data_IF_818791024261
#
_entry.id   IF_818791024261
#
_cell.length_a   1.000
_cell.length_b   1.000
_cell.length_c   1.000
_cell.angle_alpha   90.00
_cell.angle_beta   90.00
_cell.angle_gamma   90.00
#
_symmetry.space_group_name_H-M   'P 1'
#
loop_
_entity.id
_entity.type
_entity.pdbx_description
1 polymer ?
#
# COMPACT_ATOMS: atom_id res chain seq x y z
N UNK A 1 6.35 -2.11 0.72
CA UNK A 1 5.66 -2.83 0.95
C UNK A 1 4.41 -3.15 0.05
N UNK A 2 3.78 -1.88 -0.38
CA UNK A 2 3.11 -2.09 -1.06
C UNK A 2 3.04 -3.06 -2.55
N UNK A 3 4.36 -2.95 -2.93
CA UNK A 3 4.94 -3.83 -4.07
C UNK A 3 4.77 -5.15 -3.31
N UNK A 4 5.30 -5.60 -3.23
CA UNK A 4 5.45 -7.58 -2.03
C UNK A 4 3.73 -7.68 -1.78
N UNK A 5 3.25 -6.50 -1.91
CA UNK A 5 1.91 -7.07 -1.15
C UNK A 5 0.90 -7.63 -2.37
N UNK A 6 1.03 -6.91 -3.08
CA UNK A 6 0.27 -6.84 -4.64
C UNK A 6 0.50 -7.98 -5.64
N UNK A 7 1.99 -8.12 -5.06
CA UNK A 7 2.75 -9.42 -5.84
C UNK A 7 2.10 -10.71 -5.03
N UNK A 8 2.05 -10.94 -3.64
CA UNK A 8 1.42 -12.04 -3.19
C UNK A 8 -0.03 -12.04 -3.22
N UNK A 9 -0.84 -11.22 -3.54
CA UNK A 9 -1.83 -10.90 -3.95
C UNK A 9 -2.38 -12.06 -5.42
N UNK A 10 -1.79 -11.52 -6.05
CA UNK A 10 -1.54 -11.55 -8.12
C UNK A 10 -1.57 -12.94 -7.40
N UNK A 11 -0.09 -13.25 -6.91
CA UNK A 11 0.60 -15.20 -6.90
C UNK A 11 -0.65 -15.84 -6.51
N UNK A 12 -1.52 -15.41 -5.30
CA UNK A 12 -2.63 -16.15 -4.65
C UNK A 12 -3.92 -16.28 -5.64
N UNK A 13 -4.01 -15.55 -6.76
CA UNK A 13 -4.70 -16.03 -8.07
C UNK A 13 -4.40 -16.64 -8.77
N UNK A 14 -3.15 -17.42 -8.71
CA UNK A 14 -2.33 -18.02 -9.71
C UNK A 14 -1.87 -17.67 -10.72
N UNK A 15 -1.74 -16.67 -11.27
CA UNK A 15 -1.48 -15.69 -12.38
C UNK A 15 -0.18 -15.32 -12.31
N UNK A 16 0.21 -15.06 -13.06
CA UNK A 16 1.53 -15.08 -13.76
C UNK A 16 1.37 -13.21 -13.99
N UNK A 17 2.42 -12.68 -13.60
CA UNK A 17 2.53 -10.64 -14.35
C UNK A 17 2.16 -10.73 -15.93
N UNK A 18 2.57 -11.21 -16.80
CA UNK A 18 1.64 -11.22 -17.98
C UNK A 18 0.11 -11.13 -18.30
N UNK A 19 -0.03 -12.38 -17.17
CA UNK A 19 -1.57 -12.92 -17.55
C UNK A 19 -2.38 -12.14 -16.59
N UNK A 20 -1.96 -11.89 -15.64
CA UNK A 20 -2.88 -10.76 -14.76
C UNK A 20 -3.11 -9.17 -15.66
N UNK A 21 -1.93 -8.69 -16.29
CA UNK A 21 -1.86 -7.81 -17.30
C UNK A 21 -2.59 -7.72 -18.52
N UNK A 22 -2.70 -8.80 -19.20
CA UNK A 22 -3.55 -9.24 -20.52
C UNK A 22 -5.25 -9.34 -19.68
N UNK A 23 -5.13 -9.73 -18.18
CA UNK A 23 -6.29 -9.41 -18.15
C UNK A 23 -7.39 -8.62 -17.53
N UNK A 24 -6.35 -7.31 -17.27
CA UNK A 24 -6.27 -5.93 -16.47
C UNK A 24 -6.96 -5.30 -17.33
N UNK A 25 -5.39 -5.33 -18.50
CA UNK A 25 -5.50 -4.27 -19.65
C UNK A 25 -4.04 -3.44 -19.06
N UNK A 26 -3.47 -3.43 -17.68
CA UNK A 26 -2.64 -2.88 -17.08
C UNK A 26 -1.27 -3.09 -17.78
N UNK A 27 -0.38 -2.25 -18.07
CA UNK A 27 1.09 -2.33 -18.65
C UNK A 27 2.23 -3.32 -17.99
N UNK A 28 2.44 -4.13 -18.51
CA UNK A 28 2.80 -4.84 -17.73
C UNK A 28 4.95 -4.20 -16.91
N UNK A 29 4.93 -3.69 -17.76
CA UNK A 29 6.39 -2.79 -17.25
C UNK A 29 6.11 -1.81 -16.34
N UNK A 30 5.21 -1.56 -15.99
CA UNK A 30 4.29 -0.50 -14.76
C UNK A 30 4.04 -0.90 -14.13
N UNK A 31 3.38 -2.06 -13.69
CA UNK A 31 2.66 -3.04 -13.18
C UNK A 31 4.05 -3.44 -12.48
N UNK A 32 5.14 -4.29 -13.18
CA UNK A 32 6.36 -4.85 -12.94
C UNK A 32 7.30 -3.64 -11.63
N UNK A 33 7.66 -2.45 -12.21
CA UNK A 33 8.35 -1.48 -11.17
C UNK A 33 7.35 -1.16 -10.38
N UNK A 34 6.12 -1.54 -9.87
CA UNK A 34 5.63 -1.40 -8.98
C UNK A 34 5.71 -2.46 -8.07
N UNK A 35 5.58 -3.35 -8.17
CA UNK A 35 5.71 -4.90 -7.70
C UNK A 35 7.07 -5.11 -7.23
N UNK A 36 8.01 -4.33 -7.71
CA UNK A 36 9.26 -4.50 -7.15
C UNK A 36 9.79 -3.39 -6.30
N UNK A 37 8.68 -2.43 -6.29
CA UNK A 37 9.01 -0.71 -5.74
C UNK A 37 10.15 -0.47 -5.88
N UNK A 38 10.16 -0.14 -7.47
CA UNK A 38 11.21 0.76 -8.21
C UNK A 38 9.88 2.49 -8.46
N UNK A 39 8.69 2.20 -8.65
CA UNK A 39 7.67 2.93 -8.67
C UNK A 39 6.88 3.29 -7.67
N UNK A 40 6.40 4.23 -7.36
CA UNK A 40 5.27 4.43 -5.92
C UNK A 40 3.80 4.07 -6.17
N UNK A 41 3.02 3.24 -5.22
CA UNK A 41 2.04 3.09 -5.31
C UNK A 41 1.12 4.22 -6.03
N UNK A 42 0.08 3.88 -6.91
CA UNK A 42 -1.16 4.95 -7.06
C UNK A 42 -1.27 6.11 -5.84
N UNK A 43 -1.60 7.13 -6.09
CA UNK A 43 -2.15 8.43 -4.90
C UNK A 43 -3.89 8.32 -5.48
N UNK A 44 -4.21 8.07 -6.41
CA UNK A 44 -5.71 8.14 -6.49
C UNK A 44 -6.78 6.89 -6.01
N UNK A 45 -6.96 7.52 -5.24
CA UNK A 45 -8.39 6.17 -4.40
C UNK A 45 -8.78 5.65 -5.53
N UNK A 46 -9.65 5.94 -6.82
CA UNK A 46 -10.48 5.37 -7.84
C UNK A 46 -9.56 4.41 -8.20
N UNK A 47 -8.18 4.58 -8.79
CA UNK A 47 -7.01 3.79 -8.81
C UNK A 47 -7.23 2.73 -8.21
N UNK A 48 -6.63 2.44 -7.00
CA UNK A 48 -6.64 2.02 -5.19
C UNK A 48 -7.70 1.12 -5.64
N UNK A 49 -8.62 1.36 -5.87
CA UNK A 49 -9.95 1.09 -5.57
C UNK A 49 -10.39 -0.42 -6.57
N UNK A 50 -9.86 0.11 -8.03
CA UNK A 50 -10.02 -0.76 -8.98
C UNK A 50 -9.20 -1.76 -8.94
N UNK A 51 -7.89 -1.36 -8.43
CA UNK A 51 -7.02 -2.51 -8.52
C UNK A 51 -7.32 -3.71 -7.05
N UNK A 52 -7.68 -2.85 -6.40
CA UNK A 52 -8.08 -4.24 -4.69
C UNK A 52 -9.19 -5.02 -5.58
N UNK A 53 -10.30 -4.28 -6.69
CA UNK A 53 -10.99 -5.46 -7.20
C UNK A 53 -10.29 -6.11 -8.27
N UNK A 54 -9.48 -5.92 -8.95
CA UNK A 54 -8.87 -6.59 -9.99
C UNK A 54 -8.24 -7.76 -9.40
N UNK A 55 -7.29 -7.70 -7.97
CA UNK A 55 -6.38 -8.26 -6.88
C UNK A 55 -7.57 -9.36 -6.36
N UNK A 56 -8.85 -9.22 -5.88
CA UNK A 56 -9.58 -10.00 -5.47
C UNK A 56 -10.34 -9.57 -4.10
N UNK A 57 -9.21 -8.58 -3.65
CA UNK A 57 -10.24 -8.36 -2.53
C UNK A 57 -11.24 -7.58 -1.89
N UNK A 58 -11.92 -8.00 -1.32
CA UNK A 58 -12.90 -8.06 -0.69
C UNK A 58 -13.49 -6.89 0.00
N UNK A 59 -13.63 -6.24 -0.17
CA UNK A 59 -14.43 -4.58 1.11
C UNK A 59 -14.18 -4.23 2.62
N UNK A 60 -14.08 -4.07 2.98
CA UNK A 60 -13.52 -3.87 4.47
C UNK A 60 -13.27 -5.41 5.37
N UNK A 61 -12.47 -6.30 4.35
CA UNK A 61 -11.46 -7.91 4.83
C UNK A 61 -10.32 -6.82 5.53
N UNK A 62 -9.35 -7.70 6.18
CA UNK A 62 -8.37 -7.28 6.88
C UNK A 62 -7.46 -6.76 5.82
N UNK A 63 -6.99 -7.61 4.79
CA UNK A 63 -6.11 -7.50 3.26
C UNK A 63 -6.75 -6.45 3.06
N UNK A 64 -8.28 -6.08 2.88
CA UNK A 64 -8.59 -4.77 1.85
C UNK A 64 -8.31 -3.46 2.73
N UNK A 65 -8.38 -3.20 4.37
CA UNK A 65 -7.60 -2.61 4.71
C UNK A 65 -5.61 -2.12 4.75
N UNK A 66 -5.25 -3.51 5.33
CA UNK A 66 -3.81 -3.63 4.93
C UNK A 66 -3.04 -3.14 3.39
N UNK A 67 -4.21 -3.23 2.29
CA UNK A 67 -3.63 -2.40 0.96
C UNK A 67 -3.46 -1.22 0.62
N UNK A 68 -4.76 -0.48 1.29
CA UNK A 68 -4.79 0.90 1.50
C UNK A 68 -3.81 1.68 2.15
N UNK A 69 -3.65 1.21 3.61
CA UNK A 69 -2.53 1.32 4.66
C UNK A 69 -0.97 1.86 3.78
N UNK A 70 -0.82 0.55 2.91
CA UNK A 70 0.44 0.03 2.35
C UNK A 70 0.55 1.26 1.10
N UNK A 71 -0.36 1.50 0.67
CA UNK A 71 -0.20 2.21 -0.35
C UNK A 71 -0.44 4.10 -0.20
N UNK A 72 -0.97 4.24 1.32
CA UNK A 72 -0.66 5.15 1.76
C UNK A 72 0.78 5.58 2.37
N UNK A 73 1.13 4.61 3.59
CA UNK A 73 2.27 4.82 3.74
C UNK A 73 3.62 4.95 3.05
N UNK A 74 3.61 4.08 2.20
CA UNK A 74 4.70 4.18 0.74
C UNK A 74 4.92 5.58 -0.51
N UNK A 75 3.61 6.34 -0.05
CA UNK A 75 3.27 7.12 -0.91
C UNK A 75 3.79 9.11 -0.35
N UNK A 76 4.13 8.02 1.50
CA UNK A 76 4.15 9.24 2.19
C UNK A 76 3.26 10.41 2.68
N UNK A 77 1.86 9.38 3.11
CA UNK A 77 0.67 9.61 3.66
C UNK A 77 0.36 9.17 5.05
N UNK A 78 -0.51 9.58 6.04
CA UNK A 78 -0.94 8.79 7.03
C UNK A 78 -2.28 8.92 6.44
N UNK A 79 -2.98 7.48 6.86
CA UNK A 79 -4.20 7.42 6.33
C UNK A 79 -5.08 8.59 7.56
N UNK A 80 -6.33 9.01 6.88
CA UNK A 80 -6.88 9.68 7.69
C UNK A 80 -7.50 9.07 9.10
N UNK A 81 -7.65 7.56 8.95
CA UNK A 81 -8.53 7.43 9.77
C UNK A 81 -7.34 7.27 11.60
N UNK A 82 -6.23 7.04 11.40
CA UNK A 82 -5.11 7.18 12.42
C UNK A 82 -4.73 8.71 13.01
N UNK A 83 -5.22 9.76 12.11
CA UNK A 83 -5.26 10.74 12.75
C UNK A 83 -6.24 11.16 14.00
N UNK A 84 -7.14 10.30 14.20
CA UNK A 84 -7.57 10.63 15.45
C UNK A 84 -7.35 9.66 16.36
N UNK A 85 -6.53 8.80 16.41
CA UNK A 85 -5.76 8.34 17.49
C UNK A 85 -4.92 8.61 18.32
N UNK A 86 -5.01 9.27 19.61
CA UNK A 86 -4.06 9.82 20.33
C UNK A 86 -2.48 8.88 20.63
N UNK A 87 -3.26 7.48 20.57
CA UNK A 87 -1.29 6.75 20.70
C UNK A 87 -0.80 6.94 19.64
N UNK A 88 -1.02 6.56 18.57
CA UNK A 88 -0.64 7.22 17.22
C UNK A 88 0.37 9.06 17.48
N UNK A 89 -0.58 9.58 17.45
CA UNK A 89 -0.14 11.24 17.92
C UNK A 89 1.45 10.94 18.65
N UNK A 90 1.52 10.33 19.43
CA UNK A 90 2.88 10.09 20.32
C UNK A 90 4.25 9.65 19.78
N UNK A 91 3.55 9.45 18.34
CA UNK A 91 4.37 8.95 16.75
C UNK A 91 4.98 9.84 16.07
N UNK A 92 4.36 10.92 15.72
CA UNK A 92 4.41 12.29 15.29
C UNK A 92 5.92 12.05 14.68
N UNK A 93 6.96 12.51 15.33
CA UNK A 93 7.94 12.61 14.60
C UNK A 93 8.64 11.57 13.26
N UNK A 94 8.10 10.55 13.42
CA UNK A 94 8.25 9.33 12.27
C UNK A 94 7.19 9.92 11.08
N UNK A 95 5.88 10.30 11.44
CA UNK A 95 5.07 10.91 10.45
C UNK A 95 5.58 11.88 9.86
N UNK A 96 6.42 12.94 10.42
CA UNK A 96 6.45 14.09 9.76
C UNK A 96 7.79 13.58 9.24
N UNK A 97 8.64 13.23 9.49
CA UNK A 97 9.80 12.61 8.46
C UNK A 97 8.83 12.43 6.90
N UNK A 98 7.66 11.33 7.11
CA UNK A 98 6.97 11.37 6.06
C UNK A 98 6.62 12.42 5.32
N UNK A 99 6.19 13.00 5.87
CA UNK A 99 5.22 14.04 5.27
C UNK A 99 6.11 15.31 4.69
N UNK A 100 7.08 15.57 4.75
CA UNK A 100 8.19 16.18 4.87
C UNK A 100 8.50 16.01 3.26
N UNK A 101 8.66 14.80 2.71
CA UNK A 101 9.13 13.98 1.44
C UNK A 101 10.29 13.68 1.59
N UNK A 102 10.81 13.43 2.72
CA UNK A 102 11.68 11.99 2.69
C UNK A 102 11.42 11.42 2.80
N UNK A 103 11.72 10.21 2.21
CA UNK A 103 11.49 8.74 1.71
C UNK A 103 11.95 8.18 2.88
N UNK A 104 10.82 7.27 3.64
CA UNK A 104 10.81 7.04 4.53
C UNK A 104 11.94 5.74 4.38
N UNK A 105 12.78 5.47 5.41
CA UNK A 105 13.73 4.60 5.73
C UNK A 105 12.96 3.05 5.83
N UNK A 106 13.30 1.83 5.40
CA UNK A 106 12.49 0.37 5.74
C UNK A 106 12.48 0.32 7.14
N UNK A 107 13.19 0.65 7.95
CA UNK A 107 12.53 0.42 9.55
C UNK A 107 11.64 1.46 9.96
N UNK A 108 11.44 2.98 9.26
CA UNK A 108 10.64 3.70 9.68
C UNK A 108 9.05 3.26 8.96
N UNK A 109 9.17 2.55 7.50
CA UNK A 109 7.49 2.09 7.21
C UNK A 109 7.32 0.79 7.98
N UNK A 110 8.32 -0.09 8.40
CA UNK A 110 8.04 -0.89 9.30
C UNK A 110 7.41 -0.62 10.29
N UNK A 111 7.75 0.10 11.19
CA UNK A 111 7.62 1.14 12.69
C UNK A 111 6.36 1.09 12.40
N UNK A 112 5.77 2.52 11.72
CA UNK A 112 4.46 2.65 10.97
C UNK A 112 3.44 1.82 10.37
N UNK A 113 3.95 0.53 9.91
CA UNK A 113 3.19 -0.45 9.91
C UNK A 113 2.61 -1.38 11.06
N UNK A 114 3.58 -1.24 12.11
CA UNK A 114 3.27 -1.94 13.10
C UNK A 114 2.28 -1.71 14.32
N UNK A 115 2.51 -0.25 14.18
CA UNK A 115 1.75 0.93 15.07
C UNK A 115 -0.11 0.86 14.37
N UNK A 116 0.04 0.60 12.81
CA UNK A 116 -1.27 0.73 12.04
C UNK A 116 -1.78 -0.64 12.03
N UNK A 117 -0.98 -1.68 12.28
CA UNK A 117 -1.69 -2.78 12.49
C UNK A 117 -2.15 -3.54 13.98
N UNK A 118 -1.43 -2.70 15.01
CA UNK A 118 -1.92 -2.68 16.27
C UNK A 118 -2.95 -1.91 16.76
N UNK A 119 -3.33 -0.51 15.87
CA UNK A 119 -3.79 0.50 16.43
C UNK A 119 -5.48 -0.26 16.13
N UNK A 120 -5.74 -1.21 14.96
CA UNK A 120 -6.78 -1.52 14.23
C UNK A 120 -7.38 -2.41 15.34
#
# INVERSE_FOLDING_TARGET
MFGKFIKELRANQRLGLREFCLKTGYDPSNWSKIEREVSPPPKDDATLREWAKQLGLKQNTDDWHKFFNYAAVDAGRIPDHLLENEELAAHLPVFFRTLSGQKPSREDREKLMALIQGAG
#
